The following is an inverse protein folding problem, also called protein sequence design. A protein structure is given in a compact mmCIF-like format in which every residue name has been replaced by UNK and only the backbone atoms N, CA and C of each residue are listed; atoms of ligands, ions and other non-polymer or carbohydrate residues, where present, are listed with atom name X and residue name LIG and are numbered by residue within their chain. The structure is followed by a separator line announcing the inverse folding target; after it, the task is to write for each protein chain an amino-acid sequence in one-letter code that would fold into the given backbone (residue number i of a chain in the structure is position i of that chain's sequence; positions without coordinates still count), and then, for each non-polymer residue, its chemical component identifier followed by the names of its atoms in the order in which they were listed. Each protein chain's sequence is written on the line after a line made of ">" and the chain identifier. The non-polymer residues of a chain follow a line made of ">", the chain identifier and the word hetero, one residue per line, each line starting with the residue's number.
data_IF_476683503948
#
_entry.id   IF_476683503948
#
_cell.length_a   1.000
_cell.length_b   1.000
_cell.length_c   1.000
_cell.angle_alpha   90.00
_cell.angle_beta   90.00
_cell.angle_gamma   90.00
#
_symmetry.space_group_name_H-M   'P 1'
#
loop_
_entity.id
_entity.type
_entity.pdbx_description
1 polymer ?
#
# COMPACT_ATOMS: atom_id res chain seq x y z
N UNK A 1 -6.28 -1.32 -0.56
CA UNK A 1 -7.07 -1.14 0.78
C UNK A 1 -8.49 -0.28 1.11
N UNK A 2 -9.32 -1.17 1.29
CA UNK A 2 -10.71 -0.46 1.19
C UNK A 2 -11.66 -0.66 2.21
N UNK A 3 -12.20 0.09 2.40
CA UNK A 3 -13.27 0.03 3.75
C UNK A 3 -13.40 1.07 4.17
N UNK A 4 -15.13 1.19 5.28
CA UNK A 4 -15.03 2.58 5.90
C UNK A 4 -14.33 3.75 6.43
N UNK A 5 -14.75 4.99 6.61
CA UNK A 5 -13.76 5.84 7.32
C UNK A 5 -13.83 5.38 8.68
N UNK A 6 -12.85 5.80 8.87
CA UNK A 6 -12.04 4.85 10.50
C UNK A 6 -12.06 3.24 10.76
N UNK A 7 -12.14 2.77 9.37
CA UNK A 7 -11.87 1.39 9.53
C UNK A 7 -10.35 0.73 9.51
N UNK A 8 -9.07 1.79 9.79
CA UNK A 8 -8.13 1.64 10.61
C UNK A 8 -7.52 0.97 8.81
N UNK A 9 -7.64 1.49 7.31
CA UNK A 9 -6.73 1.51 6.43
C UNK A 9 -5.15 2.17 7.27
N UNK A 10 -5.07 3.73 7.02
CA UNK A 10 -4.24 4.28 7.91
C UNK A 10 -3.62 3.42 8.99
N UNK A 11 -4.13 3.19 10.01
CA UNK A 11 -3.19 2.41 10.56
C UNK A 11 -2.72 0.71 10.32
N UNK A 12 -3.43 0.49 9.76
CA UNK A 12 -2.61 -0.71 8.66
C UNK A 12 -1.34 -0.25 7.97
N UNK A 13 -1.34 1.08 7.34
CA UNK A 13 -0.26 1.25 6.33
C UNK A 13 0.75 1.57 7.80
N UNK A 14 0.26 2.38 8.73
CA UNK A 14 1.62 3.07 9.69
C UNK A 14 2.42 1.81 10.21
N UNK A 15 1.84 0.47 10.63
CA UNK A 15 2.13 -0.78 10.85
C UNK A 15 3.25 -1.63 9.68
N UNK A 16 2.88 -1.40 8.71
CA UNK A 16 3.31 -1.67 7.31
C UNK A 16 4.82 -1.10 7.12
N UNK A 17 4.43 0.58 7.19
CA UNK A 17 5.94 1.02 7.09
C UNK A 17 6.91 0.97 8.34
N UNK A 18 6.27 0.86 9.74
CA UNK A 18 7.27 0.62 10.86
C UNK A 18 7.74 -0.85 10.71
N UNK A 19 6.77 -1.80 10.16
CA UNK A 19 7.97 -3.03 9.61
C UNK A 19 8.59 -3.57 8.69
N UNK A 20 8.55 -2.50 7.86
CA UNK A 20 9.62 -2.11 6.91
C UNK A 20 10.46 -1.13 7.36
N UNK A 21 10.98 -0.74 8.69
CA UNK A 21 11.89 0.25 9.47
C UNK A 21 11.94 1.41 8.48
N UNK A 22 10.88 2.03 8.25
CA UNK A 22 10.92 3.52 7.80
C UNK A 22 10.67 4.25 9.00
N UNK A 23 11.11 5.31 9.42
CA UNK A 23 10.92 6.38 10.22
C UNK A 23 9.91 7.28 10.21
N UNK A 24 8.89 7.28 11.11
CA UNK A 24 8.00 8.41 11.23
C UNK A 24 7.98 10.00 11.19
N UNK A 25 6.76 10.74 10.62
CA UNK A 25 5.75 10.17 11.06
C UNK A 25 5.20 9.65 9.65
N UNK A 26 3.96 8.68 10.05
CA UNK A 26 3.30 7.80 9.11
C UNK A 26 1.75 8.57 9.50
N UNK A 27 1.74 9.70 8.37
CA UNK A 27 0.32 9.99 8.33
C UNK A 27 -0.43 10.10 6.81
N UNK A 28 -1.74 9.85 7.01
CA UNK A 28 -2.45 9.81 5.84
C UNK A 28 -1.73 11.06 4.93
N UNK A 29 -1.70 10.57 3.69
CA UNK A 29 -1.47 11.56 2.88
C UNK A 29 -3.00 12.27 1.86
N UNK A 30 -4.03 12.22 2.51
CA UNK A 30 -5.43 12.32 2.10
C UNK A 30 -5.38 14.12 1.21
N UNK A 31 -4.78 14.89 1.91
CA UNK A 31 -4.22 16.01 1.46
C UNK A 31 -3.26 16.71 -0.08
N UNK A 32 -2.50 15.30 0.47
CA UNK A 32 -1.19 15.71 -0.26
C UNK A 32 -1.01 14.40 -1.59
N UNK A 33 -2.38 13.88 -1.59
CA UNK A 33 -2.26 12.70 -2.33
C UNK A 33 -1.67 11.80 -1.92
N UNK A 34 -0.72 11.78 -2.51
CA UNK A 34 0.42 10.77 -2.16
C UNK A 34 1.80 11.03 -1.44
N UNK A 35 2.56 10.22 -0.54
CA UNK A 35 3.82 10.21 0.21
C UNK A 35 4.59 9.10 -0.39
N UNK A 36 5.81 9.92 -0.18
CA UNK A 36 7.14 8.42 -0.81
C UNK A 36 7.76 8.19 -0.08
N UNK A 37 8.43 6.98 0.91
CA UNK A 37 8.97 6.65 1.73
C UNK A 37 10.23 5.74 0.99
N UNK A 38 11.53 5.46 1.71
CA UNK A 38 12.37 5.16 0.70
C UNK A 38 13.55 4.06 2.18
N UNK A 39 13.31 3.18 1.56
CA UNK A 39 13.89 1.90 2.15
C UNK A 39 15.24 1.51 1.83
N UNK A 40 16.06 1.85 2.77
CA UNK A 40 17.70 1.27 2.12
C UNK A 40 18.41 0.01 2.24
N UNK A 41 17.56 -0.80 2.88
CA UNK A 41 17.95 -2.82 3.18
C UNK A 41 16.41 -2.77 3.92
N UNK A 42 16.17 -3.90 2.91
CA UNK A 42 14.98 -4.67 3.53
C UNK A 42 15.18 -6.37 3.44
N UNK A 43 14.41 -7.33 4.34
CA UNK A 43 14.52 -8.87 4.24
C UNK A 43 13.27 -9.24 3.21
N UNK A 44 13.80 -9.90 1.75
CA UNK A 44 13.32 -10.59 1.46
C UNK A 44 12.72 -12.35 1.41
N UNK A 45 11.74 -12.48 1.96
CA UNK A 45 11.26 -14.14 1.67
C UNK A 45 10.66 -14.76 0.61
N UNK A 46 11.57 -15.13 0.08
CA UNK A 46 11.24 -15.96 -0.93
C UNK A 46 10.19 -17.32 -0.55
N UNK A 47 8.54 -16.83 -0.89
CA UNK A 47 7.78 -17.66 -0.93
C UNK A 47 7.82 -19.35 -1.01
N UNK A 48 8.98 -19.68 -1.65
CA UNK A 48 9.17 -21.55 -2.22
C UNK A 48 10.62 -22.07 -1.93
N UNK A 49 10.96 -20.94 -1.34
CA UNK A 49 12.33 -22.08 -0.86
C UNK A 49 12.81 -22.35 0.52
N UNK A 50 13.10 -23.24 0.54
CA UNK A 50 13.81 -23.56 1.98
C UNK A 50 14.97 -23.05 2.61
N UNK A 51 15.58 -21.89 1.66
CA UNK A 51 16.63 -20.89 2.03
C UNK A 51 15.59 -19.81 2.94
N UNK A 52 16.55 -19.17 4.03
CA UNK A 52 16.84 -18.29 5.14
C UNK A 52 16.51 -16.99 4.22
N UNK A 53 15.43 -16.32 4.57
CA UNK A 53 15.25 -14.94 4.74
C UNK A 53 16.70 -14.29 3.75
N UNK A 54 16.57 -13.66 3.01
CA UNK A 54 17.73 -12.69 2.46
C UNK A 54 17.97 -11.19 2.65
N UNK A 55 18.89 -10.81 3.11
CA UNK A 55 18.96 -9.23 3.58
C UNK A 55 19.32 -8.82 2.04
N UNK A 56 18.57 -7.75 1.38
CA UNK A 56 18.77 -7.03 0.47
C UNK A 56 19.52 -6.14 1.04
N UNK A 57 20.51 -5.58 0.13
CA UNK A 57 21.63 -4.43 0.58
C UNK A 57 22.16 -3.33 -1.01
N UNK A 58 21.69 -2.33 -0.91
CA UNK A 58 22.20 -1.93 -1.83
C UNK A 58 21.12 -1.78 -3.13
N UNK A 59 19.89 -2.16 -2.96
CA UNK A 59 18.79 -2.31 -3.85
C UNK A 59 17.98 -1.33 -3.11
N UNK A 60 17.66 0.35 -3.53
CA UNK A 60 16.45 0.88 -2.61
C UNK A 60 15.21 -0.02 -2.71
N UNK A 61 14.72 0.11 -1.85
CA UNK A 61 12.52 0.13 -1.88
C UNK A 61 12.24 1.43 -1.63
N UNK A 62 11.18 1.72 -2.55
CA UNK A 62 10.61 3.02 -2.89
C UNK A 62 9.20 2.20 -2.02
N UNK A 63 8.27 2.92 -1.15
CA UNK A 63 7.18 2.76 -0.73
C UNK A 63 6.83 3.81 -0.95
N UNK A 64 5.21 4.01 -2.28
CA UNK A 64 4.46 4.95 -1.85
C UNK A 64 3.02 4.70 -1.73
N UNK A 65 3.00 5.41 -0.86
CA UNK A 65 1.26 5.72 0.21
C UNK A 65 0.68 7.02 -0.54
N UNK A 66 -0.33 6.06 -1.23
CA UNK A 66 -1.78 7.12 -1.92
C UNK A 66 -2.78 7.15 -1.09
N UNK A 67 -3.96 8.01 -0.80
CA UNK A 67 -4.83 8.00 -0.32
C UNK A 67 -5.78 9.21 -1.05
N UNK A 68 -6.63 7.96 -2.11
CA UNK A 68 -7.68 7.98 -3.44
C UNK A 68 -8.67 9.18 -3.17
N UNK A 69 -9.32 9.52 -1.42
CA UNK A 69 -10.19 10.00 -1.18
C UNK A 69 -10.98 11.36 -2.00
N UNK A 70 -10.17 12.15 -2.37
CA UNK A 70 -10.50 12.97 -3.15
C UNK A 70 -10.34 13.55 -4.31
N UNK A 71 -9.47 11.96 -4.85
CA UNK A 71 -9.64 12.09 -6.59
C UNK A 71 -9.64 11.02 -7.48
N UNK A 72 -10.04 11.12 -8.37
CA UNK A 72 -10.42 9.93 -9.46
C UNK A 72 -9.06 9.60 -10.44
N UNK A 73 -9.12 8.92 -11.01
CA UNK A 73 -7.97 7.88 -12.19
C UNK A 73 -7.51 9.35 -12.78
N UNK A 74 -7.87 9.81 -13.12
CA UNK A 74 -7.18 11.21 -14.01
C UNK A 74 -6.32 12.16 -13.29
N UNK A 75 -7.15 12.42 -12.50
CA UNK A 75 -5.83 13.42 -11.55
C UNK A 75 -4.49 12.09 -10.70
N UNK A 76 -5.29 11.29 -10.68
CA UNK A 76 -3.36 10.31 -10.47
C UNK A 76 -2.81 9.48 -11.43
N UNK A 77 -3.42 9.79 -12.90
CA UNK A 77 -2.74 9.56 -14.04
C UNK A 77 -1.51 11.54 -13.88
N UNK A 78 -2.27 12.32 -14.18
CA UNK A 78 -1.61 13.23 -14.05
C UNK A 78 -0.51 13.83 -13.36
N UNK A 79 -0.50 12.76 -12.14
CA UNK A 79 0.60 12.90 -10.94
C UNK A 79 1.78 11.46 -11.48
N UNK A 80 1.61 11.03 -12.89
CA UNK A 80 2.80 10.53 -13.06
C UNK A 80 2.37 8.55 -12.42
N UNK A 81 1.52 8.27 -12.14
CA UNK A 81 0.78 7.11 -11.64
C UNK A 81 1.35 5.94 -11.84
N UNK A 82 1.70 6.12 -13.77
CA UNK A 82 2.26 4.80 -14.23
C UNK A 82 3.75 4.69 -14.40
N UNK A 83 4.60 5.55 -14.15
CA UNK A 83 6.17 5.71 -14.17
C UNK A 83 6.05 5.24 -12.74
N UNK A 84 5.33 4.99 -11.85
CA UNK A 84 6.18 3.89 -10.55
C UNK A 84 5.23 2.82 -10.22
N UNK A 85 3.78 2.49 -10.21
CA UNK A 85 3.01 2.31 -9.79
C UNK A 85 3.68 0.87 -10.14
N UNK A 86 3.54 -0.52 -9.86
CA UNK A 86 3.90 -1.97 -10.04
C UNK A 86 5.36 -2.19 -10.33
N UNK A 87 6.19 -0.83 -10.42
CA UNK A 87 7.65 -1.08 -11.04
C UNK A 87 8.30 -2.40 -9.79
N UNK A 88 9.21 -2.50 -10.56
CA UNK A 88 10.53 -3.28 -9.78
C UNK A 88 10.51 -2.46 -8.31
N UNK A 89 11.12 -3.27 -7.22
CA UNK A 89 11.70 -2.70 -6.12
C UNK A 89 10.80 -1.11 -5.30
N UNK A 90 9.61 -1.12 -5.71
CA UNK A 90 8.65 -0.58 -5.31
C UNK A 90 7.26 -1.40 -4.48
N UNK A 91 6.60 -0.73 -3.82
CA UNK A 91 5.42 -1.10 -2.97
C UNK A 91 4.76 -0.19 -3.05
N UNK A 92 3.06 0.17 -3.75
CA UNK A 92 2.32 1.24 -3.84
C UNK A 92 1.02 0.78 -3.12
N UNK A 93 0.77 1.22 -2.28
CA UNK A 93 -0.21 1.33 -1.33
C UNK A 93 -1.47 2.21 -1.52
N UNK A 94 -2.30 1.92 -1.94
CA UNK A 94 -3.66 2.83 -2.10
C UNK A 94 -4.90 2.63 -0.84
N UNK A 95 -4.83 3.90 -0.56
CA UNK A 95 -6.65 3.94 0.08
C UNK A 95 -7.65 4.54 -0.82
N UNK A 96 -8.75 3.96 -0.50
CA UNK A 96 -9.73 4.14 -1.47
C UNK A 96 -9.70 4.08 -2.52
N UNK A 97 -9.01 2.43 -3.16
CA UNK A 97 -8.95 2.53 -4.51
C UNK A 97 -9.92 2.14 -5.83
N UNK A 98 -11.51 2.18 -5.17
CA UNK A 98 -12.51 2.46 -5.74
C UNK A 98 -12.55 3.70 -7.00
N UNK A 99 -11.71 4.75 -6.23
CA UNK A 99 -11.41 5.94 -7.02
C UNK A 99 -11.10 5.89 -8.23
N UNK A 100 -10.04 4.91 -7.86
CA UNK A 100 -8.82 4.79 -8.90
C UNK A 100 -8.51 2.93 -10.14
N UNK A 101 -9.70 2.24 -9.57
CA UNK A 101 -9.82 1.29 -10.19
C UNK A 101 -9.27 0.56 -11.26
N UNK A 102 -9.29 1.53 -12.17
CA UNK A 102 -9.00 1.45 -13.30
C UNK A 102 -7.54 1.47 -13.64
N UNK A 103 -6.56 1.71 -12.90
CA UNK A 103 -4.93 2.15 -12.92
C UNK A 103 -4.71 0.99 -11.87
N UNK A 104 -4.90 0.44 -10.77
CA UNK A 104 -4.80 -0.82 -10.57
C UNK A 104 -4.17 -2.11 -11.11
N UNK A 105 -3.03 -2.39 -10.83
CA UNK A 105 -2.64 -3.65 -11.93
C UNK A 105 -3.47 -4.63 -11.44
N UNK A 106 -3.22 -5.81 -12.19
CA UNK A 106 -4.12 -6.67 -11.90
C UNK A 106 -3.45 -7.82 -11.20
N UNK A 107 -2.43 -7.83 -10.45
CA UNK A 107 -1.67 -8.44 -9.56
C UNK A 107 -1.36 -8.08 -8.27
N UNK A 108 -2.14 -6.63 -8.18
CA UNK A 108 -2.51 -6.15 -7.05
C UNK A 108 -2.96 -7.11 -5.63
N UNK A 109 -2.58 -7.07 -4.62
CA UNK A 109 -2.86 -7.41 -3.43
C UNK A 109 -4.63 -6.40 -3.14
N UNK A 110 -5.37 -6.72 -2.87
CA UNK A 110 -6.64 -6.22 -1.95
C UNK A 110 -6.97 -6.56 -0.58
N UNK A 111 -7.25 -5.66 -0.03
CA UNK A 111 -7.44 -5.83 1.30
C UNK A 111 -8.50 -4.98 1.63
N UNK A 112 -9.78 -5.51 2.24
CA UNK A 112 -10.84 -4.98 2.60
C UNK A 112 -10.71 -4.78 3.70
N UNK A 113 -11.57 -3.48 5.08
CA UNK A 113 -11.33 -3.82 6.13
C UNK A 113 -13.02 -3.45 6.68
N UNK A 114 -13.55 -4.01 7.70
CA UNK A 114 -14.48 -4.21 8.10
C UNK A 114 -14.65 -4.52 9.37
N UNK A 115 -16.01 -3.45 9.68
CA UNK A 115 -16.22 -3.37 11.47
C UNK A 115 -16.81 -4.45 11.87
N UNK A 116 -16.22 -5.14 12.98
CA UNK A 116 -16.93 -6.01 13.33
C UNK A 116 -17.47 -5.56 15.18
N UNK A 117 -16.61 -4.53 15.64
CA UNK A 117 -17.13 -3.71 17.12
C UNK A 117 -16.46 -2.85 16.80
N UNK A 118 -15.95 -1.99 18.10
CA UNK A 118 -15.81 -0.92 18.25
C UNK A 118 -14.09 -1.07 17.95
N UNK A 119 -13.70 -2.20 18.99
CA UNK A 119 -12.36 -2.48 18.76
C UNK A 119 -11.87 -3.64 17.93
N UNK A 120 -12.69 -4.09 17.04
CA UNK A 120 -12.16 -5.07 16.22
C UNK A 120 -12.21 -4.83 15.07
N UNK A 121 -11.39 -5.61 13.94
CA UNK A 121 -12.02 -5.40 12.83
C UNK A 121 -11.42 -6.68 12.10
N UNK A 122 -12.51 -7.36 11.21
CA UNK A 122 -12.29 -8.22 9.79
C UNK A 122 -10.73 -7.47 8.67
N UNK A 123 -10.55 -8.50 8.72
CA UNK A 123 -9.73 -7.94 7.18
C UNK A 123 -9.66 -9.09 6.41
N UNK A 124 -10.25 -8.82 5.51
CA UNK A 124 -10.09 -9.88 3.90
C UNK A 124 -8.84 -9.69 3.03
N UNK A 125 -8.01 -10.78 2.69
CA UNK A 125 -6.96 -10.44 1.76
C UNK A 125 -7.06 -11.35 0.58
N UNK A 126 -7.17 -10.73 -0.70
CA UNK A 126 -7.59 -11.55 -1.54
C UNK A 126 -6.50 -10.88 -2.66
N UNK A 127 -6.52 -11.68 -4.18
CA UNK A 127 -5.82 -11.54 -5.09
C UNK A 127 -6.89 -11.44 -5.97
N UNK A 128 -7.66 -11.39 -6.33
CA UNK A 128 -9.55 -11.35 -7.36
C UNK A 128 -9.74 -9.91 -6.83
N UNK A 129 -9.38 -8.99 -7.77
CA UNK A 129 -10.16 -7.90 -7.99
C UNK A 129 -11.75 -7.99 -7.84
N UNK A 130 -12.17 -7.73 -6.53
CA UNK A 130 -13.54 -7.94 -6.09
C UNK A 130 -14.48 -6.85 -7.00
N UNK A 131 -15.22 -7.31 -7.64
CA UNK A 131 -16.22 -6.77 -8.82
C UNK A 131 -16.74 -5.35 -8.10
#
# INVERSE_FOLDING_TARGET
>A
MSGDLGAGKTTFTQGLLKGLKIKGPYTSPTFAIAKVYKVKSYKVHKVNSKEKTSKVKGQMLNVFHIDAYRINSKDLLELGFKDFAGKENSITIIEWPEKVRKLIPTNALWINFQWLSEKEREITISTKKEL
#
